data_IF_183609376392
#
_entry.id   IF_183609376392
#
_cell.length_a   1.000
_cell.length_b   1.000
_cell.length_c   1.000
_cell.angle_alpha   90.00
_cell.angle_beta   90.00
_cell.angle_gamma   90.00
#
_symmetry.space_group_name_H-M   'P 1'
#
loop_
_entity.id
_entity.type
_entity.pdbx_description
1 polymer ?
#
# COMPACT_ATOMS: atom_id res chain seq x y z
N UNK A 1 3.29 0.69 -4.09
CA UNK A 1 3.39 0.64 -5.57
C UNK A 1 2.30 1.61 -5.91
N UNK A 2 2.63 2.60 -7.15
CA UNK A 2 1.21 3.38 -7.52
C UNK A 2 0.72 3.13 -8.68
N UNK A 3 0.72 2.16 -9.33
CA UNK A 3 0.38 1.74 -10.73
C UNK A 3 -0.55 0.22 -10.83
N UNK A 4 -0.85 -0.23 -11.89
CA UNK A 4 -1.84 -1.44 -12.01
C UNK A 4 -1.06 -2.33 -11.54
N UNK A 5 0.45 -2.58 -12.34
CA UNK A 5 1.03 -3.76 -12.61
C UNK A 5 1.57 -4.08 -10.85
N UNK A 6 1.56 -2.96 -9.81
CA UNK A 6 1.86 -3.46 -8.54
C UNK A 6 0.93 -4.14 -8.12
N UNK A 7 -0.44 -3.28 -7.86
CA UNK A 7 -1.73 -4.17 -7.57
C UNK A 7 -1.83 -5.94 -8.37
N UNK A 8 -1.34 -5.88 -9.59
CA UNK A 8 -2.11 -6.90 -10.30
C UNK A 8 -0.41 -8.17 -9.59
N UNK A 9 0.28 -7.51 -9.58
CA UNK A 9 1.62 -8.73 -8.96
C UNK A 9 1.49 -8.66 -7.49
N UNK A 10 1.27 -7.64 -6.58
CA UNK A 10 0.78 -7.77 -5.31
C UNK A 10 -0.26 -9.14 -4.80
N UNK A 11 -1.39 -8.70 -5.67
CA UNK A 11 -2.77 -9.24 -5.76
C UNK A 11 -2.17 -10.92 -6.30
N UNK A 12 -1.64 -10.91 -7.08
CA UNK A 12 -0.89 -12.48 -7.63
C UNK A 12 -0.26 -12.85 -6.66
N UNK A 13 1.01 -12.67 -5.37
CA UNK A 13 1.88 -12.62 -4.46
C UNK A 13 0.76 -13.09 -3.27
N UNK A 14 -0.06 -12.92 -2.76
CA UNK A 14 -0.97 -12.46 -1.95
C UNK A 14 -0.21 -11.76 -1.20
N UNK A 15 0.20 -10.80 -1.40
CA UNK A 15 0.69 -9.72 -0.60
C UNK A 15 0.40 -8.40 -0.29
N UNK A 16 -0.78 -7.60 0.52
CA UNK A 16 -0.86 -6.16 0.64
C UNK A 16 -0.06 -5.36 0.17
N UNK A 17 -0.97 -4.65 -0.95
CA UNK A 17 0.05 -3.51 -1.35
C UNK A 17 -0.40 -2.13 -0.28
N UNK A 18 0.62 -1.43 -0.33
CA UNK A 18 0.55 0.11 -0.15
C UNK A 18 0.66 1.03 -0.94
N UNK A 19 -0.17 1.22 -1.95
CA UNK A 19 -0.66 2.55 -2.27
C UNK A 19 0.14 4.32 -2.52
N UNK A 20 1.13 4.45 -3.03
CA UNK A 20 1.69 5.84 -2.96
C UNK A 20 1.46 6.92 -3.78
N UNK A 21 0.90 8.10 -3.39
CA UNK A 21 0.49 8.82 -4.22
C UNK A 21 -0.54 9.04 -5.13
N UNK A 22 -1.25 7.82 -4.68
CA UNK A 22 -2.42 7.53 -5.86
C UNK A 22 -3.81 6.81 -5.04
N UNK A 23 -4.07 7.26 -4.33
CA UNK A 23 -5.80 7.25 -3.54
C UNK A 23 -7.36 6.44 -4.59
N UNK A 24 -6.57 6.70 -5.58
CA UNK A 24 -7.50 5.87 -6.90
C UNK A 24 -7.21 4.27 -7.47
N UNK A 25 -5.80 4.22 -6.49
CA UNK A 25 -5.80 2.70 -6.95
C UNK A 25 -5.41 1.81 -6.18
N UNK A 26 -6.70 0.69 -5.96
CA UNK A 26 -6.99 -0.66 -5.41
C UNK A 26 -6.33 -1.09 -4.49
N UNK A 27 -5.83 -0.77 -3.19
CA UNK A 27 -4.51 -1.29 -2.74
C UNK A 27 -5.78 -1.18 -0.85
N UNK A 28 -4.35 -2.07 0.03
CA UNK A 28 -4.83 -2.01 1.48
C UNK A 28 -4.49 -1.11 2.17
N UNK A 29 -3.52 -0.04 1.62
CA UNK A 29 -3.61 0.81 2.76
C UNK A 29 -2.89 1.74 1.31
N UNK A 30 -2.95 3.22 1.90
CA UNK A 30 -2.50 4.36 0.76
C UNK A 30 -1.72 5.40 2.04
N UNK A 31 -0.92 5.90 0.87
CA UNK A 31 -0.20 7.40 1.55
C UNK A 31 0.72 8.28 0.37
N UNK A 32 0.50 9.13 1.20
CA UNK A 32 1.14 10.43 0.71
C UNK A 32 2.48 10.57 0.39
N UNK A 33 2.84 10.17 1.92
CA UNK A 33 4.76 10.51 1.74
C UNK A 33 4.69 8.75 2.43
N UNK A 34 6.59 8.19 2.40
CA UNK A 34 7.07 7.67 3.02
C UNK A 34 6.70 7.49 4.73
N UNK A 35 7.11 8.70 5.47
CA UNK A 35 6.42 8.96 6.74
C UNK A 35 5.56 8.39 7.48
N UNK A 36 4.42 8.81 6.40
CA UNK A 36 3.26 8.06 6.95
C UNK A 36 3.01 6.29 7.46
N UNK A 37 3.90 5.57 6.35
CA UNK A 37 4.31 4.29 6.57
C UNK A 37 4.41 3.69 8.31
N UNK A 38 5.10 3.94 8.79
CA UNK A 38 5.11 3.95 10.57
C UNK A 38 3.76 3.66 10.94
N UNK A 39 2.86 4.87 10.74
CA UNK A 39 1.73 4.51 11.12
C UNK A 39 0.52 3.76 10.52
N UNK A 40 0.86 2.85 9.59
CA UNK A 40 -0.02 1.58 9.16
C UNK A 40 -0.39 1.26 10.54
N UNK A 41 -1.70 0.30 10.35
CA UNK A 41 -2.18 -1.16 11.01
C UNK A 41 -0.95 -2.09 11.41
N UNK A 42 -0.02 -2.33 10.68
CA UNK A 42 0.84 -3.42 10.47
C UNK A 42 2.15 -3.67 11.28
N UNK A 43 2.28 -1.92 11.46
CA UNK A 43 3.60 -1.29 11.75
C UNK A 43 3.42 -0.24 13.35
N UNK A 44 1.91 -0.61 13.73
CA UNK A 44 1.59 0.21 15.13
C UNK A 44 1.44 -0.93 16.07
N UNK A 45 2.40 -1.00 17.26
CA UNK A 45 2.33 -2.23 18.38
C UNK A 45 0.54 -2.00 19.00
N UNK A 46 0.49 -3.06 19.59
CA UNK A 46 -0.73 -3.37 20.25
C UNK A 46 -0.79 -2.94 21.93
#
# INVERSE_FOLDING_TARGET
>A
GDSQVDRDHTAAAGVPLIAFKNSALEAEYHVTSFMEVIGLPPFQER
#
